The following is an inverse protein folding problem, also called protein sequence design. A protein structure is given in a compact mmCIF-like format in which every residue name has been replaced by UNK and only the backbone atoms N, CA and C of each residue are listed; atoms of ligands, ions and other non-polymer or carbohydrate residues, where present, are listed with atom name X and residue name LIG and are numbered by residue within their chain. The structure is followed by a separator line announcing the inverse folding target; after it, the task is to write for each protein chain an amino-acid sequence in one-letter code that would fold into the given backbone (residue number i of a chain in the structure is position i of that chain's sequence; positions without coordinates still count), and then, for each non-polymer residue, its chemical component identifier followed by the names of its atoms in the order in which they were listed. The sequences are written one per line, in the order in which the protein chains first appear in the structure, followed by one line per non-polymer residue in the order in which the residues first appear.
data_IF_189104671797
#
_entry.id   IF_189104671797
#
_cell.length_a   1.000
_cell.length_b   1.000
_cell.length_c   1.000
_cell.angle_alpha   90.00
_cell.angle_beta   90.00
_cell.angle_gamma   90.00
#
_symmetry.space_group_name_H-M   'P 1'
#
loop_
_entity.id
_entity.type
_entity.pdbx_description
1 polymer ?
#
# COMPACT_ATOMS: atom_id res chain seq x y z
N UNK A 1 -17.48 19.45 22.12
CA UNK A 1 -17.73 18.00 22.72
C UNK A 1 -16.14 17.54 23.28
N UNK A 2 -17.13 16.95 24.19
CA UNK A 2 -15.89 16.48 25.51
C UNK A 2 -15.75 15.01 24.84
N UNK A 3 -14.80 15.36 24.21
CA UNK A 3 -13.58 13.77 23.82
C UNK A 3 -13.35 12.93 25.06
N UNK A 4 -13.99 11.79 25.90
CA UNK A 4 -13.54 11.31 27.09
C UNK A 4 -11.78 10.65 26.49
N UNK A 5 -11.18 10.88 27.63
CA UNK A 5 -9.85 10.33 27.83
C UNK A 5 -9.64 9.58 27.19
N UNK A 6 -10.30 8.47 27.37
CA UNK A 6 -10.22 6.60 27.02
C UNK A 6 -10.42 6.82 25.45
N UNK A 7 -11.23 7.58 25.25
CA UNK A 7 -11.13 7.62 23.15
C UNK A 7 -10.52 7.92 22.65
N UNK A 8 -9.73 9.67 23.09
CA UNK A 8 -8.53 10.27 22.54
C UNK A 8 -6.86 8.89 22.79
N UNK A 9 -7.10 8.44 23.53
CA UNK A 9 -5.59 7.30 23.77
C UNK A 9 -5.65 6.23 22.92
N UNK A 10 -6.89 5.65 22.84
CA UNK A 10 -7.23 4.85 22.11
C UNK A 10 -7.07 5.21 20.53
N UNK A 11 -7.34 6.64 20.10
CA UNK A 11 -7.67 6.64 18.49
C UNK A 11 -5.79 6.96 18.37
N UNK A 12 -5.50 7.92 19.22
CA UNK A 12 -3.47 8.01 19.02
C UNK A 12 -2.69 7.27 19.31
N UNK A 13 -3.19 5.90 19.43
CA UNK A 13 -1.92 4.63 19.74
C UNK A 13 -2.55 3.69 18.28
N UNK A 14 -4.36 4.08 17.59
CA UNK A 14 -3.97 3.17 16.41
C UNK A 14 -3.53 4.65 15.40
N UNK A 15 -3.33 5.37 15.47
CA UNK A 15 -2.88 6.46 14.38
C UNK A 15 -1.06 5.61 14.76
N UNK A 16 -0.78 5.53 15.78
CA UNK A 16 0.64 5.31 15.74
C UNK A 16 1.13 4.23 15.37
N UNK A 17 0.49 3.15 15.66
CA UNK A 17 0.02 1.43 14.73
C UNK A 17 -0.16 1.80 13.44
N UNK A 18 -0.71 2.44 13.00
CA UNK A 18 -0.79 2.51 11.77
C UNK A 18 0.09 3.18 11.01
N UNK A 19 0.81 3.72 11.73
CA UNK A 19 1.87 4.56 11.23
C UNK A 19 3.01 3.39 11.14
N UNK A 20 3.34 3.00 12.56
CA UNK A 20 4.69 2.30 12.25
C UNK A 20 4.43 1.06 11.39
N UNK A 21 3.56 0.53 10.85
CA UNK A 21 3.15 -0.42 9.65
C UNK A 21 3.48 0.23 8.31
N UNK A 22 3.30 1.55 8.15
CA UNK A 22 3.59 2.06 7.29
C UNK A 22 4.74 2.19 6.74
N UNK A 23 5.18 3.00 8.47
CA UNK A 23 7.16 3.53 8.31
C UNK A 23 7.62 1.79 7.82
N UNK A 24 7.12 0.90 8.04
CA UNK A 24 8.23 -0.46 7.84
C UNK A 24 8.06 -1.15 6.59
N UNK A 25 6.73 -1.40 6.38
CA UNK A 25 5.94 -1.73 5.24
C UNK A 25 6.31 -1.12 3.82
N UNK A 26 5.91 0.19 4.00
CA UNK A 26 6.02 0.79 2.39
C UNK A 26 7.49 0.83 1.74
N UNK A 27 8.77 1.04 2.78
CA UNK A 27 9.67 0.85 2.08
C UNK A 27 10.43 -0.60 1.39
N UNK A 28 9.47 -1.57 2.17
CA UNK A 28 9.48 -3.04 1.49
C UNK A 28 8.92 -3.57 0.06
N UNK A 29 7.23 -2.66 -0.05
CA UNK A 29 7.30 -3.15 -1.27
C UNK A 29 7.16 -2.10 -2.17
N UNK A 30 7.85 -0.59 -2.14
CA UNK A 30 8.71 0.02 -3.25
C UNK A 30 10.03 -0.93 -3.46
N UNK A 31 10.57 -1.64 -2.64
CA UNK A 31 11.63 -2.24 -2.80
C UNK A 31 11.90 -3.00 -3.95
N UNK A 32 10.33 -4.29 -3.19
CA UNK A 32 10.28 -5.27 -4.05
C UNK A 32 10.08 -4.95 -5.43
N UNK A 33 8.96 -3.81 -5.44
CA UNK A 33 8.68 -3.12 -6.81
C UNK A 33 9.68 -2.42 -7.70
N UNK A 34 10.33 -2.28 -7.42
CA UNK A 34 12.23 -1.70 -8.30
C UNK A 34 12.53 -3.04 -8.54
N UNK A 35 13.04 -4.60 -7.46
CA UNK A 35 13.78 -5.30 -7.83
C UNK A 35 12.82 -6.18 -8.58
N UNK A 36 11.70 -6.67 -8.82
CA UNK A 36 10.45 -7.52 -9.63
C UNK A 36 10.38 -6.45 -10.69
N UNK A 37 10.35 -5.55 -10.79
CA UNK A 37 10.16 -4.92 -11.91
C UNK A 37 11.82 -5.33 -12.86
N UNK A 38 12.68 -4.52 -12.55
CA UNK A 38 14.04 -4.62 -12.87
C UNK A 38 13.99 -6.13 -13.44
N UNK A 39 13.92 -6.84 -12.94
CA UNK A 39 14.26 -8.49 -12.89
C UNK A 39 13.27 -9.22 -13.67
N UNK A 40 12.34 -8.83 -13.86
CA UNK A 40 10.57 -9.40 -14.61
C UNK A 40 10.63 -10.42 -13.40
N UNK A 41 10.81 -10.17 -12.51
CA UNK A 41 10.55 -11.40 -11.71
C UNK A 41 9.33 -11.51 -10.67
N UNK A 42 8.62 -12.69 -11.44
CA UNK A 42 6.86 -13.11 -10.21
C UNK A 42 7.17 -12.47 -8.91
N UNK A 43 8.03 -13.47 -8.28
CA UNK A 43 7.68 -13.38 -7.06
C UNK A 43 7.71 -12.01 -5.99
N UNK A 44 9.35 -11.12 -6.74
CA UNK A 44 9.05 -9.60 -6.06
C UNK A 44 7.92 -9.04 -6.14
N UNK A 45 7.37 -8.81 -7.81
CA UNK A 45 7.12 -8.57 -8.22
C UNK A 45 4.89 -8.45 -7.42
N UNK A 46 4.79 -9.74 -7.08
CA UNK A 46 3.39 -10.14 -6.61
C UNK A 46 4.00 -9.50 -5.41
N UNK A 47 4.83 -10.01 -4.54
CA UNK A 47 5.01 -9.67 -3.39
C UNK A 47 5.21 -8.13 -2.80
N UNK A 48 5.39 -6.95 -3.86
CA UNK A 48 4.89 -5.71 -3.93
C UNK A 48 3.65 -5.38 -3.74
N UNK A 49 3.00 -6.42 -5.36
CA UNK A 49 1.42 -5.79 -5.13
C UNK A 49 0.58 -6.36 -4.03
N UNK A 50 1.07 -7.32 -3.42
CA UNK A 50 0.56 -7.85 -1.90
C UNK A 50 0.78 -6.92 -1.07
N UNK A 51 1.75 -5.73 -0.48
CA UNK A 51 1.99 -5.28 0.39
C UNK A 51 1.12 -3.58 -0.18
N UNK A 52 1.06 -3.78 -1.24
CA UNK A 52 0.06 -2.73 -2.18
C UNK A 52 -1.20 -3.17 -1.70
N UNK A 53 -1.94 -3.77 -1.91
CA UNK A 53 -3.14 -4.41 -1.46
C UNK A 53 -3.50 -4.38 -0.13
N UNK A 54 -2.50 -5.11 0.71
CA UNK A 54 -2.82 -5.18 1.99
C UNK A 54 -1.38 -5.43 2.67
N UNK A 55 -0.98 -4.09 3.41
CA UNK A 55 -2.01 -3.34 3.92
C UNK A 55 -1.83 -2.01 3.34
N UNK A 56 -1.18 -1.38 2.49
CA UNK A 56 -0.83 -0.21 2.06
C UNK A 56 -2.23 0.69 1.42
N UNK A 57 -2.49 -0.03 0.85
CA UNK A 57 -4.36 0.73 0.04
C UNK A 57 -5.07 1.09 1.31
N UNK A 58 -5.62 -0.41 2.36
CA UNK A 58 -6.07 0.00 3.36
C UNK A 58 -5.74 1.47 4.20
N UNK A 59 -4.56 1.39 4.29
CA UNK A 59 -3.81 2.66 4.93
C UNK A 59 -3.73 3.92 4.61
N UNK A 60 -3.27 3.94 3.16
CA UNK A 60 -3.57 5.34 2.11
C UNK A 60 -4.82 5.76 2.64
N UNK A 61 -6.05 5.12 2.47
CA UNK A 61 -7.59 5.08 2.94
C UNK A 61 -7.64 5.61 3.66
N UNK A 62 -6.75 5.10 4.77
CA UNK A 62 -7.78 5.88 6.28
C UNK A 62 -6.83 6.80 6.65
N UNK A 63 -5.25 7.45 5.67
CA UNK A 63 -4.63 8.31 6.38
C UNK A 63 -5.50 9.58 5.28
N UNK A 64 -5.92 9.44 4.37
CA UNK A 64 -6.40 9.98 3.43
C UNK A 64 -8.19 10.43 3.71
N UNK A 65 -8.63 9.52 4.35
CA UNK A 65 -9.51 9.98 4.33
C UNK A 65 -10.68 9.68 5.87
N UNK A 66 -9.97 8.31 6.71
CA UNK A 66 -10.72 7.66 7.54
C UNK A 66 -10.01 8.16 9.09
N UNK A 67 -8.49 9.02 9.17
CA UNK A 67 -8.76 9.83 10.01
C UNK A 67 -9.38 10.89 10.58
N UNK A 68 -9.84 11.56 9.60
CA UNK A 68 -11.05 12.57 9.90
C UNK A 68 -12.73 12.07 10.65
N UNK A 69 -12.92 10.55 10.45
CA UNK A 69 -14.16 10.06 10.51
C UNK A 69 -13.77 9.40 11.70
N UNK A 70 -12.56 8.67 12.20
CA UNK A 70 -12.61 7.41 13.46
C UNK A 70 -11.57 8.02 14.19
N UNK A 71 -10.91 8.91 13.93
CA UNK A 71 -9.57 9.72 14.71
C UNK A 71 -10.16 11.12 15.59
N UNK A 72 -9.28 11.61 15.64
CA UNK A 72 -9.65 12.70 16.77
C UNK A 72 -10.67 14.06 16.03
N UNK A 73 -10.92 13.88 14.57
CA UNK A 73 -11.81 15.07 13.85
C UNK A 73 -10.68 15.94 13.29
N UNK A 74 -9.63 16.05 13.70
CA UNK A 74 -8.52 17.13 13.17
C UNK A 74 -7.75 16.38 12.54
N UNK A 75 -7.66 16.81 11.25
CA UNK A 75 -6.29 17.09 10.25
C UNK A 75 -5.38 17.81 9.71
N UNK A 76 -4.42 17.95 9.66
CA UNK A 76 -4.23 19.44 8.86
C UNK A 76 -3.95 19.70 7.23
N UNK A 77 -4.54 20.40 6.66
CA UNK A 77 -4.97 20.34 5.65
C UNK A 77 -3.62 19.98 4.64
N UNK A 78 -2.04 20.01 4.80
CA UNK A 78 -1.04 19.65 4.74
C UNK A 78 -1.02 18.11 4.37
N UNK A 79 -1.12 17.13 5.62
CA UNK A 79 -1.53 15.77 6.09
C UNK A 79 -2.55 15.40 4.83
N UNK A 80 -3.28 15.88 4.83
CA UNK A 80 -4.59 15.57 4.43
C UNK A 80 -4.28 15.48 2.77
N UNK A 81 -3.48 16.64 2.19
CA UNK A 81 -3.36 16.73 0.74
C UNK A 81 -2.23 15.84 0.24
N UNK A 82 -0.87 15.49 1.08
CA UNK A 82 -0.06 14.86 1.01
C UNK A 82 -0.54 13.54 1.04
N UNK A 83 -1.44 12.82 1.53
CA UNK A 83 -2.01 11.24 1.83
C UNK A 83 -3.26 11.28 0.79
N UNK A 84 -4.04 12.30 0.02
CA UNK A 84 -4.72 12.13 -1.19
C UNK A 84 -3.66 11.74 -2.07
N UNK A 85 -2.68 12.75 -2.28
CA UNK A 85 -1.82 12.50 -3.79
C UNK A 85 -0.94 11.20 -3.60
N UNK A 86 -0.88 10.99 -2.19
CA UNK A 86 -0.29 9.82 -2.29
C UNK A 86 -0.86 8.29 -2.40
N UNK A 87 -2.43 8.31 -2.29
CA UNK A 87 -3.50 7.12 -2.88
C UNK A 87 -3.82 7.61 -3.95
N UNK A 88 -3.61 8.83 -4.37
CA UNK A 88 -3.61 8.61 -6.12
C UNK A 88 -2.55 8.22 -6.73
N UNK A 89 -1.32 8.05 -6.11
CA UNK A 89 0.08 7.22 -6.81
C UNK A 89 -0.21 5.56 -6.19
N UNK A 90 -0.92 5.19 -5.38
CA UNK A 90 -1.07 4.16 -4.74
C UNK A 90 -1.73 3.20 -5.81
N UNK A 91 -2.89 3.62 -6.06
CA UNK A 91 -4.42 2.83 -6.81
C UNK A 91 -3.70 2.80 -8.32
N UNK A 92 -3.20 3.43 -8.77
CA UNK A 92 -2.52 3.09 -10.11
C UNK A 92 -1.73 2.61 -9.94
N UNK A 93 -0.73 2.30 -9.29
CA UNK A 93 0.58 1.78 -8.99
C UNK A 93 -0.39 0.02 -8.96
N UNK A 94 -1.18 -0.02 -8.39
CA UNK A 94 -1.64 -1.37 -7.81
C UNK A 94 -2.40 -1.90 -9.17
N UNK A 95 -2.90 -1.05 -9.50
CA UNK A 95 -3.81 -2.06 -10.97
C UNK A 95 -2.50 -2.23 -11.75
N UNK A 96 -1.71 -1.39 -12.37
CA UNK A 96 -0.50 -1.31 -13.03
C UNK A 96 0.27 -2.66 -12.73
N UNK A 97 0.65 -2.91 -11.72
CA UNK A 97 1.38 -4.11 -10.90
C UNK A 97 0.14 -5.49 -10.89
N UNK A 98 -0.67 -5.24 -10.87
CA UNK A 98 -1.38 -6.62 -10.85
C UNK A 98 -1.66 -7.01 -12.39
N UNK A 99 -1.66 -6.02 -13.72
CA UNK A 99 -1.30 -6.07 -15.17
C UNK A 99 0.22 -6.67 -15.33
N UNK A 100 0.89 -6.21 -14.57
CA UNK A 100 2.57 -6.83 -15.25
C UNK A 100 2.34 -8.10 -14.81
N UNK A 101 2.17 -8.80 -13.22
CA UNK A 101 2.10 -9.97 -13.41
C UNK A 101 1.41 -10.85 -13.99
N UNK A 102 0.15 -10.69 -14.48
CA UNK A 102 -0.61 -11.39 -14.94
C UNK A 102 0.70 -11.34 -16.70
N UNK A 103 1.25 -10.45 -16.88
CA UNK A 103 1.83 -10.80 -18.16
C UNK A 103 2.93 -11.65 -17.93
N UNK A 104 3.04 -11.01 -16.99
CA UNK A 104 4.82 -12.28 -16.37
C UNK A 104 4.55 -13.27 -16.46
N UNK A 105 3.52 -13.93 -15.65
CA UNK A 105 2.96 -15.33 -15.34
C UNK A 105 2.67 -15.56 -16.43
N UNK A 106 2.22 -15.75 -18.00
CA UNK A 106 1.98 -15.46 -19.18
C UNK A 106 3.29 -15.56 -19.81
N UNK A 107 3.96 -14.93 -19.71
CA UNK A 107 5.36 -15.43 -21.12
C UNK A 107 6.16 -16.03 -20.12
N UNK A 108 6.10 -17.07 -18.17
CA UNK A 108 6.84 -17.88 -18.40
C UNK A 108 6.50 -18.82 -18.55
N UNK A 109 4.57 -18.92 -18.21
CA UNK A 109 3.99 -20.04 -18.46
C UNK A 109 4.33 -20.70 -20.28
N UNK A 110 4.82 -19.70 -20.89
CA UNK A 110 5.34 -19.79 -22.16
C UNK A 110 6.47 -20.31 -22.09
N UNK A 111 7.42 -19.91 -21.87
CA UNK A 111 8.76 -20.43 -22.03
C UNK A 111 9.07 -21.48 -21.74
N UNK A 112 8.22 -21.91 -20.67
CA UNK A 112 8.38 -23.41 -19.48
C UNK A 112 7.55 -24.49 -20.61
N UNK A 113 6.52 -24.08 -21.47
CA UNK A 113 6.38 -24.84 -22.77
C UNK A 113 6.82 -24.79 -23.80
N UNK A 114 7.93 -24.10 -24.13
CA UNK A 114 8.86 -24.34 -25.28
C UNK A 114 10.14 -24.87 -24.85
N UNK A 115 10.60 -25.14 -23.59
CA UNK A 115 11.54 -26.24 -22.76
C UNK A 115 11.32 -27.25 -22.84
N UNK A 116 9.53 -27.90 -22.66
CA UNK A 116 9.66 -29.03 -22.54
C UNK A 116 9.47 -29.74 -23.96
N UNK A 117 9.07 -29.22 -25.14
CA UNK A 117 9.48 -29.74 -25.91
C UNK A 117 10.59 -29.73 -26.72
#
# INVERSE_FOLDING_TARGET
QVTNFATSIFSKFFLLFFLLIFAVIEPLRIRLGWKGNLGERIPDTSGSFLFGCFPIAPLALYFAYGQKYLGNGFVMPLEQALNTAYLLLVLPELYLTWRLVRTLVRSQAATFRLEER
#
